data_IF_310387592383
#
_entry.id   IF_310387592383
#
_cell.length_a   1.000
_cell.length_b   1.000
_cell.length_c   1.000
_cell.angle_alpha   90.00
_cell.angle_beta   90.00
_cell.angle_gamma   90.00
#
_symmetry.space_group_name_H-M   'P 1'
#
loop_
_entity.id
_entity.type
_entity.pdbx_description
1 polymer ?
#
# COMPACT_ATOMS: atom_id res chain seq x y z
N UNK A 1 0.86 33.26 2.42
CA UNK A 1 -0.05 31.95 2.14
C UNK A 1 0.23 30.93 3.14
N UNK A 2 -0.05 30.49 3.92
CA UNK A 2 0.21 29.39 5.16
C UNK A 2 0.59 27.89 4.02
N UNK A 3 1.17 27.26 4.14
CA UNK A 3 1.88 25.89 4.04
C UNK A 3 0.87 25.37 5.43
N UNK A 4 -0.25 24.92 4.29
CA UNK A 4 -1.17 23.86 5.06
C UNK A 4 -0.25 22.46 4.78
N UNK A 5 0.68 22.26 6.07
CA UNK A 5 1.09 20.88 6.22
C UNK A 5 -0.22 20.19 6.83
N UNK A 6 -0.23 19.11 5.29
CA UNK A 6 -1.07 18.22 5.49
C UNK A 6 -0.83 17.26 6.46
N UNK A 7 -1.37 17.47 7.89
CA UNK A 7 -1.26 16.57 8.97
C UNK A 7 -1.29 14.81 8.28
N UNK A 8 0.14 14.10 7.93
CA UNK A 8 0.21 13.06 8.03
C UNK A 8 -0.40 12.26 9.42
N UNK A 9 -1.03 11.62 8.62
CA UNK A 9 -1.75 10.38 9.61
C UNK A 9 -0.43 8.99 10.01
N UNK A 10 0.15 9.34 10.91
CA UNK A 10 0.86 8.50 11.36
C UNK A 10 0.27 6.94 12.42
N UNK A 11 0.22 5.68 11.89
CA UNK A 11 -0.28 4.20 11.79
C UNK A 11 0.47 4.30 13.46
N UNK A 12 -0.42 4.49 14.91
CA UNK A 12 0.24 3.55 16.12
C UNK A 12 -0.59 3.09 16.39
N UNK A 13 -2.21 3.43 16.78
CA UNK A 13 -3.12 2.90 17.27
C UNK A 13 -4.37 2.67 16.32
N UNK A 14 -5.21 2.18 17.02
CA UNK A 14 -6.30 1.35 15.74
C UNK A 14 -7.09 2.56 15.26
N UNK A 15 -7.24 3.57 15.87
CA UNK A 15 -8.11 4.65 15.53
C UNK A 15 -7.78 5.10 14.21
N UNK A 16 -6.26 5.36 14.12
CA UNK A 16 -6.01 5.61 12.65
C UNK A 16 -5.71 4.79 11.79
N UNK A 17 -6.25 3.71 11.97
CA UNK A 17 -5.96 2.62 10.63
C UNK A 17 -7.27 3.22 9.49
N UNK A 18 -8.30 3.28 9.95
CA UNK A 18 -9.15 4.08 8.46
C UNK A 18 -8.79 5.20 8.09
N UNK A 19 -8.40 6.01 8.75
CA UNK A 19 -7.50 7.26 7.71
C UNK A 19 -6.43 6.87 6.89
N UNK A 20 -5.60 6.24 7.77
CA UNK A 20 -3.89 6.08 7.76
C UNK A 20 -4.53 5.15 6.11
N UNK A 21 -5.38 4.21 6.35
CA UNK A 21 -5.30 3.19 4.85
C UNK A 21 -5.74 3.94 3.45
N UNK A 22 -6.52 4.96 3.85
CA UNK A 22 -6.97 5.79 2.98
C UNK A 22 -6.73 7.07 2.22
N UNK A 23 -5.64 7.30 3.40
CA UNK A 23 -4.65 8.40 3.10
C UNK A 23 -3.41 7.19 2.13
N UNK A 24 -2.74 6.42 2.56
CA UNK A 24 -1.88 4.87 1.70
C UNK A 24 -2.70 4.61 0.18
N UNK A 25 -3.78 4.49 0.00
CA UNK A 25 -4.57 4.24 -1.14
C UNK A 25 -4.61 5.51 -2.14
N UNK A 26 -4.56 7.07 -1.59
CA UNK A 26 -4.59 7.93 -2.25
C UNK A 26 -3.02 8.13 -2.47
N UNK A 27 -2.12 8.01 -1.86
CA UNK A 27 -0.77 8.15 -2.23
C UNK A 27 -0.06 7.34 -3.18
N UNK A 28 0.02 5.91 -2.82
CA UNK A 28 0.34 4.59 -3.71
C UNK A 28 -0.07 5.03 -4.86
N UNK A 29 1.01 4.61 -6.43
CA UNK A 29 0.27 4.78 -7.81
C UNK A 29 -1.06 4.03 -7.89
N UNK A 30 -1.70 3.59 -8.31
CA UNK A 30 -2.97 2.81 -8.53
C UNK A 30 -2.51 1.45 -9.36
N UNK A 31 -1.33 1.54 -10.21
CA UNK A 31 -1.07 0.74 -10.74
C UNK A 31 -0.32 -0.93 -10.18
N UNK A 32 0.32 -0.29 -8.86
CA UNK A 32 0.42 -1.49 -7.81
C UNK A 32 -0.45 -1.62 -6.66
N UNK A 33 -1.55 -1.28 -6.63
CA UNK A 33 -2.71 -1.93 -5.85
C UNK A 33 -2.57 -2.96 -5.75
N UNK A 34 -3.05 -3.37 -6.74
CA UNK A 34 -2.57 -5.12 -6.60
C UNK A 34 -1.84 -5.45 -5.69
N UNK A 35 -0.71 -5.35 -5.89
CA UNK A 35 0.62 -5.68 -4.79
C UNK A 35 0.54 -5.22 -3.80
N UNK A 36 -0.86 -4.76 -3.30
CA UNK A 36 -0.68 -4.32 -1.37
C UNK A 36 -1.98 -4.52 -1.11
N UNK A 37 -3.21 -4.99 -1.61
CA UNK A 37 -4.15 -5.09 -1.50
C UNK A 37 -5.05 -6.51 -2.08
N UNK A 38 -4.11 -7.43 -3.04
CA UNK A 38 -5.00 -8.66 -3.47
C UNK A 38 -4.24 -9.62 -2.98
N UNK A 39 -4.40 -10.86 -2.83
CA UNK A 39 -3.52 -12.39 -2.30
C UNK A 39 -2.71 -12.22 -3.34
N UNK A 40 -3.14 -12.45 -4.58
CA UNK A 40 -2.14 -13.29 -5.61
C UNK A 40 -1.80 -12.36 -6.55
N UNK A 41 -1.08 -11.61 -6.30
CA UNK A 41 -0.68 -10.66 -6.91
C UNK A 41 1.36 -10.49 -6.34
N UNK A 42 2.21 -11.27 -7.16
CA UNK A 42 3.32 -11.13 -7.17
C UNK A 42 4.06 -9.91 -8.30
N UNK A 43 5.27 -9.30 -7.61
CA UNK A 43 5.77 -8.30 -8.61
C UNK A 43 6.07 -8.93 -9.87
N UNK A 44 6.57 -8.21 -10.59
CA UNK A 44 7.56 -8.98 -11.75
C UNK A 44 8.86 -9.08 -11.47
N UNK A 45 9.23 -10.37 -11.97
CA UNK A 45 10.55 -11.06 -12.01
C UNK A 45 11.38 -9.93 -12.96
N UNK A 46 12.70 -10.25 -12.26
CA UNK A 46 14.09 -9.96 -13.53
C UNK A 46 13.96 -10.46 -14.78
N UNK A 47 13.22 -9.95 -16.00
CA UNK A 47 13.32 -11.12 -17.14
C UNK A 47 15.09 -11.45 -17.27
N UNK A 48 14.99 -12.25 -18.03
CA UNK A 48 16.15 -13.15 -18.23
C UNK A 48 16.97 -12.97 -19.43
N UNK A 49 18.20 -12.13 -19.63
CA UNK A 49 18.33 -11.67 -20.58
C UNK A 49 18.87 -12.98 -22.00
N UNK A 50 18.37 -12.33 -23.38
CA UNK A 50 18.99 -13.78 -24.10
C UNK A 50 20.04 -13.47 -24.11
N UNK A 51 21.09 -14.76 -24.92
CA UNK A 51 21.97 -15.00 -24.75
C UNK A 51 22.26 -15.77 -26.21
N UNK A 52 23.35 -15.81 -26.80
CA UNK A 52 23.72 -16.18 -28.36
C UNK A 52 24.14 -17.66 -28.50
N UNK A 53 24.11 -18.17 -27.17
CA UNK A 53 23.82 -19.89 -26.81
C UNK A 53 22.41 -20.41 -27.06
N UNK A 54 21.26 -19.53 -26.15
CA UNK A 54 20.00 -19.80 -26.81
C UNK A 54 19.57 -20.13 -28.06
N UNK A 55 20.20 -19.36 -28.59
CA UNK A 55 19.64 -19.92 -30.92
C UNK A 55 21.05 -20.69 -31.29
N UNK A 56 22.09 -21.04 -30.86
CA UNK A 56 23.46 -21.73 -30.94
C UNK A 56 23.89 -21.65 -29.89
N UNK A 57 23.91 -23.48 -29.88
CA UNK A 57 25.12 -23.82 -28.42
C UNK A 57 26.39 -23.21 -28.40
N UNK A 58 26.89 -23.37 -29.73
CA UNK A 58 28.20 -22.80 -29.86
C UNK A 58 28.96 -21.17 -30.31
N UNK A 59 27.75 -20.37 -30.27
CA UNK A 59 28.06 -18.79 -30.34
C UNK A 59 27.81 -18.30 -29.12
N UNK A 60 29.06 -17.55 -29.64
CA UNK A 60 29.64 -16.91 -28.53
C UNK A 60 29.34 -15.35 -28.61
N UNK A 61 29.40 -14.88 -29.80
CA UNK A 61 28.77 -13.81 -30.35
C UNK A 61 28.07 -13.44 -31.20
N UNK A 62 27.11 -12.53 -32.03
CA UNK A 62 25.87 -12.09 -32.45
C UNK A 62 26.95 -12.89 -34.26
N UNK A 63 28.01 -12.88 -34.41
CA UNK A 63 28.35 -13.08 -35.73
C UNK A 63 28.77 -14.50 -36.01
N UNK A 64 28.66 -15.64 -34.92
CA UNK A 64 28.54 -17.06 -35.09
C UNK A 64 27.11 -17.32 -35.15
N UNK A 65 26.00 -16.37 -35.16
CA UNK A 65 24.61 -16.85 -35.84
C UNK A 65 24.49 -16.58 -37.31
N UNK A 66 23.74 -17.15 -38.01
CA UNK A 66 23.12 -17.24 -39.09
C UNK A 66 22.05 -16.44 -39.31
N UNK A 67 21.54 -15.82 -40.46
CA UNK A 67 20.33 -14.52 -40.49
C UNK A 67 19.18 -15.03 -39.55
N UNK A 68 18.96 -16.36 -39.82
CA UNK A 68 17.69 -16.37 -39.39
C UNK A 68 17.86 -16.34 -37.81
N UNK A 69 18.93 -16.70 -37.01
CA UNK A 69 19.24 -17.25 -35.68
C UNK A 69 19.49 -15.47 -35.26
N UNK A 70 19.97 -14.97 -35.85
CA UNK A 70 20.36 -13.09 -35.52
C UNK A 70 19.22 -12.48 -35.63
N UNK A 71 18.37 -12.63 -36.07
CA UNK A 71 16.65 -11.80 -36.62
C UNK A 71 15.92 -12.27 -35.51
N UNK A 72 15.87 -13.93 -34.95
CA UNK A 72 15.48 -14.05 -33.02
C UNK A 72 16.08 -13.76 -32.25
N UNK A 73 17.23 -13.56 -32.20
CA UNK A 73 18.10 -12.63 -31.24
C UNK A 73 17.49 -11.39 -30.69
N UNK A 74 17.90 -10.77 -32.46
CA UNK A 74 16.84 -8.98 -31.92
C UNK A 74 15.60 -9.29 -31.98
N UNK A 75 15.15 -9.78 -32.06
CA UNK A 75 13.44 -10.05 -31.70
C UNK A 75 13.29 -10.65 -30.37
N UNK A 76 14.35 -11.24 -29.54
CA UNK A 76 13.79 -11.56 -28.37
C UNK A 76 15.00 -10.33 -27.33
N UNK A 77 15.94 -9.88 -28.03
CA UNK A 77 16.70 -8.73 -26.98
C UNK A 77 15.91 -7.61 -27.37
N UNK A 78 14.98 -7.34 -28.04
CA UNK A 78 13.70 -6.05 -27.86
C UNK A 78 12.97 -6.50 -26.69
N UNK A 79 12.56 -7.64 -26.60
CA UNK A 79 11.31 -8.21 -26.21
C UNK A 79 11.68 -8.02 -24.91
N UNK A 80 13.08 -8.65 -24.11
CA UNK A 80 13.80 -7.88 -23.17
C UNK A 80 13.56 -6.82 -22.25
N UNK A 81 14.15 -5.93 -23.21
CA UNK A 81 13.91 -4.76 -23.21
C UNK A 81 12.88 -4.32 -22.77
N UNK A 82 11.52 -4.53 -23.63
CA UNK A 82 10.37 -4.17 -22.97
C UNK A 82 10.10 -4.86 -21.35
N UNK A 83 10.00 -5.89 -21.41
CA UNK A 83 9.88 -6.44 -19.89
C UNK A 83 11.17 -5.87 -19.13
N UNK A 84 12.24 -5.67 -19.09
CA UNK A 84 12.80 -5.14 -17.87
C UNK A 84 12.65 -3.77 -17.94
N UNK A 85 12.18 -2.81 -18.72
CA UNK A 85 11.79 -1.31 -18.79
C UNK A 85 10.21 -1.28 -18.12
N UNK A 86 9.39 -1.95 -17.85
CA UNK A 86 8.16 -2.43 -16.80
C UNK A 86 8.65 -3.17 -15.39
N UNK A 87 10.02 -4.16 -15.69
CA UNK A 87 9.93 -4.50 -14.09
C UNK A 87 10.81 -2.91 -13.61
N UNK A 88 11.35 -2.62 -14.32
CA UNK A 88 11.95 -1.36 -13.64
C UNK A 88 10.82 -0.04 -13.01
N UNK A 89 10.25 0.05 -13.45
CA UNK A 89 9.06 0.93 -13.70
C UNK A 89 8.39 0.13 -12.36
N UNK A 90 8.18 -1.01 -12.16
CA UNK A 90 7.15 -1.58 -10.72
C UNK A 90 8.12 -1.38 -10.33
N UNK A 91 9.49 -1.88 -9.62
CA UNK A 91 10.67 -2.24 -8.62
C UNK A 91 10.40 -0.23 -8.55
N UNK A 92 10.27 0.67 -8.92
CA UNK A 92 10.39 1.99 -8.49
C UNK A 92 9.31 2.46 -7.80
N UNK A 93 8.34 2.18 -8.26
CA UNK A 93 6.95 2.00 -7.76
C UNK A 93 7.01 1.70 -6.56
N UNK A 94 7.58 0.49 -6.13
CA UNK A 94 7.30 -0.47 -5.32
C UNK A 94 8.03 0.41 -3.78
N UNK A 95 9.46 0.42 -4.34
CA UNK A 95 10.35 1.26 -3.75
C UNK A 95 9.87 2.70 -3.20
N UNK A 96 8.94 3.72 -3.79
CA UNK A 96 8.27 4.59 -3.29
C UNK A 96 6.93 3.99 -2.43
N UNK A 97 6.42 3.07 -2.55
CA UNK A 97 5.38 2.67 -1.78
C UNK A 97 5.74 2.35 -0.02
N UNK A 98 6.85 1.66 -0.33
CA UNK A 98 7.47 1.19 0.79
C UNK A 98 8.02 2.82 1.74
N UNK A 99 8.86 3.26 1.07
CA UNK A 99 9.70 4.94 1.66
C UNK A 99 7.66 5.65 2.40
N UNK A 100 6.55 5.44 1.59
CA UNK A 100 5.28 6.01 2.22
C UNK A 100 5.08 5.32 3.05
N UNK A 101 5.24 3.98 3.36
CA UNK A 101 4.88 3.15 4.56
C UNK A 101 5.55 2.91 5.80
N UNK A 102 7.00 3.54 5.42
CA UNK A 102 8.15 3.46 6.58
C UNK A 102 7.60 5.03 6.86
N UNK A 103 7.55 6.37 6.17
CA UNK A 103 6.81 7.66 6.86
C UNK A 103 5.66 7.79 7.35
N UNK A 104 4.67 6.78 7.38
CA UNK A 104 3.58 7.23 7.57
C UNK A 104 3.36 6.07 9.04
N UNK A 105 4.13 4.96 9.14
CA UNK A 105 4.20 4.30 10.36
C UNK A 105 5.23 4.72 11.85
N UNK A 106 4.40 4.23 12.72
CA UNK A 106 5.29 4.46 14.07
C UNK A 106 6.61 3.74 14.39
N UNK A 107 7.55 3.65 14.86
CA UNK A 107 8.81 3.39 14.68
C UNK A 107 9.05 1.90 15.28
N UNK A 108 7.96 1.85 16.39
CA UNK A 108 7.72 0.34 16.57
C UNK A 108 6.73 -0.92 16.09
N UNK A 109 6.12 0.37 14.59
CA UNK A 109 5.40 -1.14 13.94
C UNK A 109 6.53 -1.32 12.83
N UNK A 110 7.28 0.31 12.41
CA UNK A 110 8.66 -0.30 11.43
C UNK A 110 9.45 -2.06 12.08
N UNK A 111 10.14 -1.44 13.38
CA UNK A 111 10.52 -2.86 13.98
C UNK A 111 10.01 -4.42 13.31
N UNK A 112 8.83 -4.13 13.40
CA UNK A 112 8.30 -5.48 12.81
C UNK A 112 7.63 -5.93 10.98
N UNK A 113 8.40 -4.88 10.60
CA UNK A 113 8.65 -5.01 9.10
C UNK A 113 9.80 -5.06 8.52
N UNK A 114 10.52 -6.73 7.58
CA UNK A 114 11.55 -7.06 7.19
C UNK A 114 11.99 -6.41 5.73
N UNK A 115 12.95 -6.24 5.42
CA UNK A 115 13.26 -5.29 3.98
C UNK A 115 13.15 -6.76 2.67
N UNK A 116 13.13 -8.16 3.69
CA UNK A 116 12.99 -8.99 2.21
C UNK A 116 11.52 -9.24 1.60
N UNK A 117 10.96 -8.56 2.92
CA UNK A 117 9.35 -9.13 2.50
C UNK A 117 8.55 -8.10 1.71
N UNK A 118 7.92 -9.28 0.77
CA UNK A 118 6.99 -8.24 -0.11
C UNK A 118 5.79 -6.84 0.35
N UNK A 119 5.60 -6.01 -0.02
CA UNK A 119 4.50 -4.68 0.32
C UNK A 119 3.27 -5.49 0.58
N UNK A 120 3.02 -6.70 0.28
CA UNK A 120 1.57 -7.17 0.44
C UNK A 120 1.90 -7.70 1.94
N UNK A 121 2.89 -8.58 2.79
CA UNK A 121 3.09 -9.14 3.92
C UNK A 121 3.40 -7.76 4.76
N UNK A 122 3.95 -6.86 4.75
CA UNK A 122 3.91 -5.37 5.26
C UNK A 122 2.68 -4.84 5.43
N UNK A 123 1.59 -5.25 4.26
CA UNK A 123 0.56 -4.70 4.80
C UNK A 123 -0.35 -5.19 5.69
N UNK A 124 -0.31 -6.54 5.36
CA UNK A 124 -1.24 -7.81 6.22
C UNK A 124 -0.66 -7.82 7.63
N UNK A 125 0.93 -7.78 7.85
CA UNK A 125 1.33 -7.33 9.33
C UNK A 125 0.59 -5.92 10.14
N UNK A 126 0.75 -5.10 9.27
CA UNK A 126 0.41 -3.85 9.66
C UNK A 126 -1.50 -3.90 10.02
N UNK A 127 -2.20 -4.57 9.15
CA UNK A 127 -3.40 -5.10 9.65
C UNK A 127 -3.96 -5.84 10.30
N UNK A 128 -2.89 -7.11 10.36
CA UNK A 128 -3.33 -7.80 12.21
C UNK A 128 -2.46 -6.66 13.12
N UNK A 129 -1.92 -6.27 12.98
CA UNK A 129 -1.48 -5.52 14.20
C UNK A 129 -2.14 -3.66 15.05
N UNK A 130 -2.94 -3.61 13.94
CA UNK A 130 -3.92 -2.31 14.04
C UNK A 130 -5.28 -2.31 13.44
N UNK A 131 -5.38 -2.46 12.57
CA UNK A 131 -6.79 -2.95 12.27
C UNK A 131 -7.60 -3.11 13.55
N UNK A 132 -8.70 -2.39 13.47
CA UNK A 132 -9.60 -2.32 14.63
C UNK A 132 -10.75 -3.31 14.71
N UNK A 133 -10.52 -4.32 15.92
CA UNK A 133 -11.20 -5.19 16.28
C UNK A 133 -12.89 -4.59 16.26
N UNK A 134 -13.91 -4.55 15.51
CA UNK A 134 -15.65 -4.56 15.83
C UNK A 134 -15.70 -4.39 17.24
N UNK A 135 -15.26 -5.26 18.15
CA UNK A 135 -15.84 -4.80 19.70
C UNK A 135 -15.17 -3.56 19.95
N UNK A 136 -13.56 -3.57 19.89
CA UNK A 136 -12.91 -2.52 20.16
C UNK A 136 -13.66 -0.67 19.81
N UNK A 137 -13.37 -0.79 18.22
CA UNK A 137 -14.27 0.18 17.96
C UNK A 137 -15.72 0.90 18.61
N UNK A 138 -16.68 -0.51 18.92
CA UNK A 138 -17.88 -0.23 19.80
C UNK A 138 -18.12 0.25 21.05
N UNK A 139 -16.71 -0.29 21.56
CA UNK A 139 -16.68 0.07 22.94
C UNK A 139 -15.97 1.93 23.06
N UNK A 140 -15.04 1.71 22.15
CA UNK A 140 -15.05 3.76 21.96
C UNK A 140 -16.19 4.02 21.20
N UNK A 141 -16.59 3.82 20.66
CA UNK A 141 -17.83 4.97 20.49
C UNK A 141 -18.57 4.89 21.12
N UNK A 142 -18.72 3.66 22.18
CA UNK A 142 -19.75 4.25 22.80
C UNK A 142 -19.19 4.91 24.32
N UNK A 143 -17.94 4.60 24.55
CA UNK A 143 -17.04 5.59 25.81
C UNK A 143 -17.01 7.54 25.07
N UNK A 144 -16.82 7.50 23.81
CA UNK A 144 -16.56 8.81 23.22
C UNK A 144 -18.28 9.08 23.05
N UNK A 145 -19.20 8.47 23.32
CA UNK A 145 -20.79 8.74 23.27
C UNK A 145 -21.35 9.29 24.61
N UNK A 146 -20.90 8.27 25.49
CA UNK A 146 -20.88 8.56 27.25
C UNK A 146 -19.97 9.97 27.74
N UNK A 147 -19.40 10.63 27.02
CA UNK A 147 -18.49 11.35 27.55
C UNK A 147 -19.06 12.52 26.98
N UNK A 148 -19.64 12.62 25.67
CA UNK A 148 -20.09 13.27 25.15
C UNK A 148 -21.80 13.99 25.59
N UNK A 149 -22.24 13.20 25.92
CA UNK A 149 -23.48 13.32 26.77
C UNK A 149 -23.08 13.67 28.37
N UNK A 150 -22.19 13.45 28.98
CA UNK A 150 -21.81 13.87 30.14
C UNK A 150 -21.01 15.56 30.27
N UNK A 151 -20.51 15.77 28.92
CA UNK A 151 -20.11 17.30 28.75
C UNK A 151 -21.67 17.78 27.85
N UNK A 152 -22.54 17.88 28.46
CA UNK A 152 -23.39 18.43 27.64
C UNK A 152 -23.60 19.98 27.86
N UNK A 153 -23.19 20.92 26.80
CA UNK A 153 -23.22 22.07 26.84
C UNK A 153 -24.02 23.03 27.47
N UNK A 154 -24.07 24.29 28.33
CA UNK A 154 -24.86 25.33 28.37
C UNK A 154 -24.84 26.43 27.35
N UNK A 155 -23.90 26.28 26.18
CA UNK A 155 -23.07 27.47 25.74
C UNK A 155 -23.10 26.73 24.35
N UNK A 156 -23.06 26.85 23.07
CA UNK A 156 -22.59 26.49 21.95
C UNK A 156 -23.21 24.77 21.68
N UNK A 157 -24.43 24.99 21.32
CA UNK A 157 -25.07 23.50 21.95
C UNK A 157 -25.10 23.35 20.01
N UNK A 158 -25.21 23.69 19.43
CA UNK A 158 -24.68 23.66 17.70
C UNK A 158 -23.40 22.66 17.70
N UNK A 159 -22.68 23.09 17.78
CA UNK A 159 -21.22 22.57 18.01
C UNK A 159 -20.67 21.33 18.41
N UNK A 160 -21.91 21.17 19.87
CA UNK A 160 -22.02 19.89 20.58
C UNK A 160 -22.88 19.02 19.78
N UNK A 161 -23.90 19.16 18.60
CA UNK A 161 -24.73 18.85 17.58
C UNK A 161 -23.89 18.09 16.84
N UNK A 162 -23.02 18.82 16.07
CA UNK A 162 -22.23 18.40 15.17
C UNK A 162 -21.69 17.07 15.55
N UNK A 163 -20.91 17.44 16.80
CA UNK A 163 -19.77 16.75 17.29
C UNK A 163 -20.77 14.99 17.45
N UNK A 164 -21.94 15.11 18.25
CA UNK A 164 -23.00 14.37 18.76
C UNK A 164 -23.09 13.34 16.94
N UNK A 165 -23.66 14.13 15.92
CA UNK A 165 -24.03 13.79 14.53
C UNK A 165 -22.83 12.66 14.19
N UNK A 166 -21.54 13.13 14.29
CA UNK A 166 -20.51 12.67 14.01
C UNK A 166 -20.31 11.14 14.55
N UNK A 167 -20.61 11.35 15.68
CA UNK A 167 -20.73 10.09 16.81
C UNK A 167 -21.64 8.70 16.63
N UNK A 168 -22.87 9.65 15.91
CA UNK A 168 -23.98 8.46 15.51
C UNK A 168 -23.75 8.60 13.88
N UNK A 169 -22.90 8.65 13.52
CA UNK A 169 -22.78 8.13 12.08
C UNK A 169 -21.62 7.27 11.86
N UNK A 170 -20.34 7.94 12.95
CA UNK A 170 -19.61 6.43 12.81
C UNK A 170 -20.24 4.95 13.89
N UNK A 171 -21.54 5.63 14.46
CA UNK A 171 -22.00 4.20 15.19
C UNK A 171 -22.67 3.29 13.85
N UNK A 172 -23.48 4.28 12.83
CA UNK A 172 -24.34 3.69 11.98
C UNK A 172 -23.26 2.92 10.93
N UNK A 173 -22.23 3.51 10.56
CA UNK A 173 -21.56 3.05 9.45
C UNK A 173 -20.19 1.88 9.85
N UNK A 174 -20.88 1.57 11.27
CA UNK A 174 -20.16 0.76 12.17
C UNK A 174 -20.93 -0.85 11.85
N UNK A 175 -21.96 -0.85 11.33
CA UNK A 175 -22.63 -1.55 10.83
C UNK A 175 -22.23 -1.94 9.17
N UNK A 176 -21.37 -1.59 8.55
CA UNK A 176 -20.93 -1.66 7.28
C UNK A 176 -20.19 -2.40 7.46
N UNK A 177 -19.27 -2.61 8.43
CA UNK A 177 -17.85 -3.64 8.76
C UNK A 177 -18.17 -4.76 8.88
N UNK A 178 -18.08 -5.17 7.04
CA UNK A 178 -18.34 -6.44 7.06
C UNK A 178 -17.90 -8.27 7.88
N UNK A 179 -19.05 -8.46 7.82
CA UNK A 179 -19.51 -10.03 8.32
C UNK A 179 -18.32 -10.95 7.36
#
# INVERSE_FOLDING_TARGET
MSKDTIQRTILTEPQDWDKWLKELRARVDKTIHKLIFEHDKTPLELPERPEFSDFNAEAERFADLNAGQQKAYSEASRDYEGRRKEYLYETRLVTAARTTITETISKAKLTSLHDDETLREWFVKLEASTAPTRGYMMERIRAQYTIHLRAFPTKNISTWLARWEEIMEKLNSTSSWRL
#
